data_IF_962221230753
#
_entry.id   IF_962221230753
#
_cell.length_a   1.000
_cell.length_b   1.000
_cell.length_c   1.000
_cell.angle_alpha   90.00
_cell.angle_beta   90.00
_cell.angle_gamma   90.00
#
_symmetry.space_group_name_H-M   'P 1'
#
loop_
_entity.id
_entity.type
_entity.pdbx_description
1 polymer ?
#
# COMPACT_ATOMS: atom_id res chain seq x y z
N UNK A 1 -1.11 5.83 -1.64
CA UNK A 1 0.61 5.00 -2.29
C UNK A 1 -0.54 4.53 -3.88
N UNK A 2 0.39 4.14 -4.19
CA UNK A 2 0.57 3.67 -5.97
C UNK A 2 1.57 3.19 -6.28
N UNK A 3 0.80 1.89 -6.88
CA UNK A 3 1.57 0.75 -7.81
C UNK A 3 2.10 1.39 -9.57
N UNK A 4 3.16 1.16 -9.79
CA UNK A 4 3.62 1.15 -11.00
C UNK A 4 3.87 0.13 -11.56
N UNK A 5 2.93 -0.42 -12.89
CA UNK A 5 3.55 -1.70 -13.53
C UNK A 5 3.86 -1.23 -15.04
N UNK A 6 5.57 -1.99 -15.36
CA UNK A 6 6.12 -1.76 -16.77
C UNK A 6 6.14 -0.61 -17.17
N UNK A 7 6.37 0.21 -16.30
CA UNK A 7 6.57 1.70 -16.47
C UNK A 7 5.30 2.72 -16.87
N UNK A 8 4.42 2.08 -16.69
CA UNK A 8 3.25 2.70 -17.49
C UNK A 8 2.15 2.40 -17.08
N UNK A 9 1.39 1.20 -16.17
CA UNK A 9 0.17 1.52 -15.54
C UNK A 9 0.21 1.68 -14.31
N UNK A 10 -0.60 2.50 -13.91
CA UNK A 10 -0.34 3.14 -12.86
C UNK A 10 -2.01 2.35 -11.59
N UNK A 11 -1.75 1.80 -10.71
CA UNK A 11 -2.76 1.31 -9.73
C UNK A 11 -2.98 2.08 -8.56
N UNK A 12 -4.33 2.80 -8.53
CA UNK A 12 -4.37 3.61 -6.79
C UNK A 12 -4.89 1.92 -5.85
N UNK A 13 -4.17 2.49 -4.90
CA UNK A 13 -4.63 1.84 -3.58
C UNK A 13 -5.30 2.14 -2.63
N UNK A 14 -6.25 1.21 -1.90
CA UNK A 14 -6.82 1.99 -0.68
C UNK A 14 -5.93 1.72 0.69
N UNK A 15 -6.50 2.12 1.63
CA UNK A 15 -5.49 1.68 3.29
C UNK A 15 -6.38 1.61 4.23
N UNK A 16 -6.13 0.15 4.80
CA UNK A 16 -6.32 -0.82 5.73
C UNK A 16 -5.58 -0.37 6.85
N UNK A 17 -5.84 -1.17 8.55
CA UNK A 17 -5.24 -0.68 9.51
C UNK A 17 -5.48 -2.00 10.15
N UNK A 18 -4.46 -2.65 10.34
CA UNK A 18 -4.58 -3.83 11.83
C UNK A 18 -5.24 -3.08 12.59
N UNK A 19 -6.25 -4.34 13.16
CA UNK A 19 -6.95 -4.30 14.57
C UNK A 19 -6.77 -5.87 14.97
N UNK A 20 -6.82 -5.74 16.46
CA UNK A 20 -6.99 -7.14 17.74
C UNK A 20 -5.23 -7.27 17.26
N UNK A 21 -4.76 -6.70 17.13
CA UNK A 21 -2.91 -7.01 17.15
C UNK A 21 -2.40 -7.63 15.39
N UNK A 22 -2.97 -7.65 14.65
CA UNK A 22 -3.33 -7.79 13.17
C UNK A 22 -3.87 -9.16 12.77
N UNK A 23 -4.78 -9.19 13.79
CA UNK A 23 -5.77 -10.58 13.91
C UNK A 23 -7.04 -10.14 12.38
N UNK A 24 -7.35 -8.91 12.59
CA UNK A 24 -8.36 -8.40 12.24
C UNK A 24 -7.82 -7.28 11.34
N UNK A 25 -9.02 -6.47 10.16
CA UNK A 25 -8.52 -5.12 9.62
C UNK A 25 -9.85 -4.01 9.64
N UNK A 26 -9.20 -3.25 10.07
CA UNK A 26 -10.76 -2.02 10.10
C UNK A 26 -10.22 -1.08 9.00
N UNK A 27 -11.48 -0.11 8.43
CA UNK A 27 -11.04 1.17 7.45
C UNK A 27 -10.57 2.40 8.49
N UNK A 28 -9.33 2.96 7.57
CA UNK A 28 -8.63 3.98 8.16
C UNK A 28 -8.86 5.13 8.44
N UNK A 29 -10.30 5.24 7.74
CA UNK A 29 -11.25 6.41 7.97
C UNK A 29 -12.03 6.59 9.17
N UNK A 30 -12.11 5.41 10.27
CA UNK A 30 -13.14 5.16 11.20
C UNK A 30 -11.99 4.85 12.43
N UNK A 31 -10.96 4.78 11.83
CA UNK A 31 -9.44 4.41 13.36
C UNK A 31 -8.30 5.37 13.55
N UNK A 32 -8.38 5.56 14.73
CA UNK A 32 -7.51 6.84 15.24
C UNK A 32 -6.22 6.23 16.05
N UNK A 33 -5.07 6.47 15.77
CA UNK A 33 -3.64 5.81 17.07
C UNK A 33 -3.92 6.78 17.76
N UNK A 34 -4.03 6.11 18.83
CA UNK A 34 -3.66 7.29 20.37
C UNK A 34 -2.35 7.50 20.23
N UNK A 35 -1.95 8.32 20.98
CA UNK A 35 -0.57 9.05 21.76
C UNK A 35 -0.10 8.29 22.04
N UNK A 36 1.64 8.06 21.70
CA UNK A 36 2.48 6.90 22.22
C UNK A 36 2.47 5.07 21.68
N UNK A 37 1.09 5.15 21.18
CA UNK A 37 0.72 4.04 20.26
C UNK A 37 1.32 3.57 18.82
N UNK A 38 1.35 2.65 18.68
CA UNK A 38 2.27 2.28 16.59
C UNK A 38 0.97 1.33 16.18
N UNK A 39 0.67 1.66 14.97
CA UNK A 39 -0.58 1.28 13.70
C UNK A 39 0.23 0.54 12.84
N UNK A 40 -0.22 -0.52 12.38
CA UNK A 40 0.39 -1.17 10.72
C UNK A 40 -0.83 -0.93 10.02
N UNK A 41 -0.33 -0.13 9.05
CA UNK A 41 -0.93 0.02 7.38
C UNK A 41 -0.95 -0.83 7.15
N UNK A 42 -2.01 -1.28 5.84
CA UNK A 42 -1.45 -1.86 5.06
C UNK A 42 -2.49 -1.01 3.92
N UNK A 43 -1.26 -1.14 2.42
CA UNK A 43 -2.05 -0.24 1.82
C UNK A 43 -2.21 -1.31 0.34
N UNK A 44 -3.03 -1.68 -0.07
CA UNK A 44 -3.81 -3.20 -1.14
C UNK A 44 -3.78 -2.42 -2.18
N UNK A 45 -3.76 -3.02 -3.55
CA UNK A 45 -3.66 -2.84 -4.96
C UNK A 45 -4.58 -3.64 -5.31
N UNK A 46 -6.34 -3.27 -6.46
CA UNK A 46 -6.56 -4.42 -6.81
C UNK A 46 -5.77 -4.49 -8.57
N UNK A 47 -5.37 -5.75 -8.59
CA UNK A 47 -4.38 -5.22 -10.17
C UNK A 47 -5.07 -6.89 -11.09
N UNK A 48 -5.00 -6.79 -12.38
CA UNK A 48 -5.22 -7.68 -13.45
C UNK A 48 -4.46 -8.82 -13.21
N UNK A 49 -4.20 -10.03 -12.85
CA UNK A 49 -3.52 -10.78 -12.57
C UNK A 49 -2.26 -10.95 -13.32
N UNK A 50 -2.01 -10.89 -14.41
CA UNK A 50 -0.83 -10.53 -15.74
C UNK A 50 0.07 -9.72 -14.99
N UNK A 51 -0.03 -9.07 -13.95
CA UNK A 51 0.76 -8.14 -13.00
C UNK A 51 1.73 -8.94 -12.12
N UNK A 52 1.19 -10.02 -12.12
CA UNK A 52 2.14 -11.20 -10.83
C UNK A 52 2.79 -12.06 -11.62
N UNK A 53 1.84 -12.57 -12.92
CA UNK A 53 2.52 -13.82 -13.82
C UNK A 53 3.42 -13.36 -14.72
N UNK A 54 3.50 -12.08 -15.38
CA UNK A 54 4.51 -11.64 -16.32
C UNK A 54 6.17 -11.52 -16.28
N UNK A 55 6.35 -11.37 -14.77
CA UNK A 55 7.66 -10.54 -14.40
C UNK A 55 8.33 -9.49 -14.66
N UNK A 56 7.34 -8.92 -15.61
CA UNK A 56 7.48 -7.23 -15.64
C UNK A 56 7.73 -6.46 -14.51
N UNK A 57 9.02 -5.01 -14.23
CA UNK A 57 9.08 -4.24 -13.74
C UNK A 57 7.78 -3.73 -12.64
N UNK A 58 8.07 -4.06 -11.31
CA UNK A 58 6.91 -3.55 -10.00
C UNK A 58 7.51 -2.59 -9.31
N UNK A 59 6.61 -1.44 -9.07
CA UNK A 59 7.59 -0.43 -8.12
C UNK A 59 5.77 -0.05 -7.31
N UNK A 60 6.42 0.55 -6.08
CA UNK A 60 5.31 1.23 -5.06
C UNK A 60 6.31 2.74 -5.04
N UNK A 61 4.87 3.85 -5.05
CA UNK A 61 5.78 4.94 -5.51
C UNK A 61 4.79 5.53 -3.44
N UNK A 62 5.63 5.77 -2.41
CA UNK A 62 4.57 6.35 -1.46
C UNK A 62 5.10 7.73 -0.97
N UNK A 63 4.42 8.92 -1.31
CA UNK A 63 4.67 9.83 -0.43
C UNK A 63 4.25 10.26 0.99
N UNK A 64 5.31 10.92 2.39
CA UNK A 64 5.51 10.89 3.25
C UNK A 64 6.06 12.30 3.07
N UNK A 65 4.84 13.09 4.23
CA UNK A 65 5.21 14.63 4.41
C UNK A 65 6.35 15.55 3.45
N UNK A 66 5.51 14.89 2.08
CA UNK A 66 6.55 15.98 0.71
C UNK A 66 7.72 15.11 0.36
N UNK A 67 8.01 13.82 0.75
CA UNK A 67 9.13 13.37 0.65
C UNK A 67 8.65 12.07 -0.07
N UNK A 68 9.04 11.85 -1.48
CA UNK A 68 8.81 10.51 -2.38
C UNK A 68 9.55 9.34 -2.39
N UNK A 69 9.22 8.17 -2.00
CA UNK A 69 9.89 7.23 -1.60
C UNK A 69 9.56 6.31 -2.82
N UNK A 70 10.00 5.81 -3.90
CA UNK A 70 10.31 4.73 -4.84
C UNK A 70 10.67 3.13 -3.73
N UNK A 71 9.57 2.32 -4.28
CA UNK A 71 10.34 1.09 -3.49
C UNK A 71 9.95 -0.04 -4.57
N UNK A 72 11.17 -0.31 -4.81
CA UNK A 72 10.97 -1.35 -6.57
C UNK A 72 10.66 -2.82 -5.59
N UNK A 73 9.72 -3.49 -6.65
CA UNK A 73 9.12 -4.62 -5.47
C UNK A 73 10.12 -6.00 -6.50
N UNK A 74 10.09 -5.65 -7.96
CA UNK A 74 10.88 -6.53 -8.52
C UNK A 74 10.99 -5.69 -10.20
#
# INVERSE_FOLDING_TARGET
MRIIYDGKYEYTTFSTIEDRGGADFTFTNITSIEPLKTGTLHFIASVPEQVEKDGKPLKAILTVKGKTYDQIIR
#
